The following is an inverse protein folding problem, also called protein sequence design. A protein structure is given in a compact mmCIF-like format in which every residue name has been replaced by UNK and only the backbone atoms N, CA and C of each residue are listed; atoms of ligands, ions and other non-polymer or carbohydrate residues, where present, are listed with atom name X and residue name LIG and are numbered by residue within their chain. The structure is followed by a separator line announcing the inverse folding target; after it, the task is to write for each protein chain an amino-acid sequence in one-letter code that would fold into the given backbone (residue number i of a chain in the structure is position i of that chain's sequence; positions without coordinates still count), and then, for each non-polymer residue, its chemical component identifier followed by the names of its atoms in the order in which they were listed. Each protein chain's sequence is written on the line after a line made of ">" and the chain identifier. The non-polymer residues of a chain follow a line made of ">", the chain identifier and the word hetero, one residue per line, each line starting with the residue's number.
data_IF_483576852337
#
_entry.id   IF_483576852337
#
_cell.length_a   1.000
_cell.length_b   1.000
_cell.length_c   1.000
_cell.angle_alpha   90.00
_cell.angle_beta   90.00
_cell.angle_gamma   90.00
#
_symmetry.space_group_name_H-M   'P 1'
#
loop_
_entity.id
_entity.type
_entity.pdbx_description
1 polymer ?
#
# COMPACT_ATOMS: atom_id res chain seq x y z
N UNK A 1 -15.53 10.48 -7.89
CA UNK A 1 -14.27 10.85 -7.47
C UNK A 1 -13.40 11.02 -6.41
N UNK A 2 -13.33 9.84 -6.15
CA UNK A 2 -12.71 9.59 -4.57
C UNK A 2 -10.84 9.96 -4.94
N UNK A 3 -11.28 11.43 -4.07
CA UNK A 3 -9.76 11.99 -3.64
C UNK A 3 -9.72 11.41 -2.09
N UNK A 4 -8.90 10.72 -1.83
CA UNK A 4 -8.54 10.23 -0.21
C UNK A 4 -8.11 8.40 -0.68
N UNK A 5 -8.47 7.39 -1.42
CA UNK A 5 -8.22 6.38 -1.87
C UNK A 5 -6.47 5.66 -1.80
N UNK A 6 -6.55 5.47 -0.30
CA UNK A 6 -4.95 4.75 -0.38
C UNK A 6 -4.48 3.46 -1.48
N UNK A 7 -5.38 2.96 -1.99
CA UNK A 7 -5.06 1.83 -2.63
C UNK A 7 -6.50 1.46 -3.72
N UNK A 8 -6.18 1.13 -4.53
CA UNK A 8 -7.55 0.18 -5.44
C UNK A 8 -6.84 -0.96 -5.97
N UNK A 9 -7.82 -2.00 -5.90
CA UNK A 9 -7.64 -2.85 -6.56
C UNK A 9 -8.45 -3.10 -7.67
N UNK A 10 -8.33 -3.76 -8.54
CA UNK A 10 -8.73 -3.96 -9.88
C UNK A 10 -7.97 -4.82 -10.67
N UNK A 11 -8.15 -6.51 -10.83
CA UNK A 11 -7.42 -7.44 -11.58
C UNK A 11 -7.46 -6.90 -12.98
N UNK A 12 -6.57 -6.99 -14.17
CA UNK A 12 -5.90 -7.02 -15.69
C UNK A 12 -5.40 -5.60 -15.58
N UNK A 13 -5.21 -4.37 -14.97
CA UNK A 13 -4.96 -3.21 -15.26
C UNK A 13 -3.22 -3.27 -14.89
N UNK A 14 -2.51 -3.03 -16.24
CA UNK A 14 -0.78 -2.87 -15.79
C UNK A 14 -0.88 -1.46 -16.07
N UNK A 15 0.28 -1.17 -15.03
CA UNK A 15 0.81 0.50 -15.24
C UNK A 15 0.98 0.84 -16.49
N UNK A 16 0.83 2.01 -16.89
CA UNK A 16 1.35 2.77 -18.15
C UNK A 16 2.37 3.32 -18.10
N UNK A 17 2.21 3.97 -16.78
CA UNK A 17 4.39 4.40 -16.59
C UNK A 17 4.59 4.08 -15.29
N UNK A 18 5.97 3.27 -15.64
CA UNK A 18 6.49 2.94 -14.35
C UNK A 18 7.41 3.78 -13.24
N UNK A 19 7.31 3.38 -12.31
CA UNK A 19 7.57 4.32 -10.76
C UNK A 19 8.65 2.96 -10.14
N UNK A 20 9.98 4.16 -10.06
CA UNK A 20 11.53 3.74 -9.96
C UNK A 20 11.71 4.44 -8.80
N UNK A 21 11.96 3.87 -7.27
CA UNK A 21 13.24 4.39 -6.33
C UNK A 21 14.91 4.01 -6.69
N UNK A 22 15.28 4.81 -6.74
CA UNK A 22 16.86 4.83 -7.38
C UNK A 22 16.30 4.51 -9.04
N UNK A 23 17.08 3.04 -9.29
CA UNK A 23 16.90 2.15 -9.97
C UNK A 23 16.42 0.90 -10.21
N UNK A 24 15.35 0.84 -8.94
CA UNK A 24 14.81 -0.64 -8.87
C UNK A 24 13.17 0.12 -8.95
N UNK A 25 12.34 -0.87 -9.59
CA UNK A 25 10.70 -0.40 -9.54
C UNK A 25 9.98 -0.70 -8.23
N UNK A 26 9.39 0.16 -8.57
CA UNK A 26 8.38 -0.02 -7.33
C UNK A 26 7.24 0.23 -7.35
N UNK A 27 6.91 0.23 -8.75
CA UNK A 27 5.45 0.51 -9.44
C UNK A 27 5.12 -0.88 -9.53
N UNK A 28 3.78 -1.03 -8.24
CA UNK A 28 3.23 -2.43 -8.73
C UNK A 28 1.53 -2.19 -9.34
N UNK A 29 1.45 -2.64 -10.65
CA UNK A 29 0.17 -2.22 -10.99
C UNK A 29 -1.20 -2.43 -9.96
N UNK A 30 -1.51 -1.07 -9.79
CA UNK A 30 -2.60 -0.78 -9.26
C UNK A 30 -2.36 -0.18 -7.66
N UNK A 31 -1.42 -0.78 -7.50
CA UNK A 31 -1.15 -0.84 -6.10
C UNK A 31 0.85 -0.19 -5.70
N UNK A 32 1.00 0.96 -6.50
CA UNK A 32 2.14 1.68 -6.09
C UNK A 32 2.49 2.21 -4.45
N UNK A 33 3.38 1.81 -3.64
CA UNK A 33 3.52 1.63 -2.04
C UNK A 33 3.95 2.86 -2.38
N UNK A 34 2.72 3.68 -1.17
CA UNK A 34 3.31 5.04 -0.69
C UNK A 34 4.32 5.03 0.28
N UNK A 35 5.47 5.37 -0.57
CA UNK A 35 6.88 5.76 0.51
C UNK A 35 7.41 7.07 0.91
N UNK A 36 7.68 6.94 2.31
CA UNK A 36 8.41 8.50 2.43
C UNK A 36 9.22 8.76 1.99
N UNK A 37 9.86 9.41 0.68
CA UNK A 37 10.52 9.97 0.26
C UNK A 37 11.72 11.54 0.66
N UNK A 38 11.54 11.34 2.10
CA UNK A 38 12.73 11.87 2.75
C UNK A 38 14.06 11.60 2.47
N UNK A 39 14.70 12.74 2.38
CA UNK A 39 16.36 12.76 2.12
C UNK A 39 16.33 12.31 0.51
N UNK A 40 15.39 12.60 -0.44
CA UNK A 40 15.46 12.29 -1.70
C UNK A 40 16.42 13.93 -2.35
N UNK A 41 17.03 13.26 -3.28
CA UNK A 41 18.39 13.90 -4.21
C UNK A 41 17.02 14.98 -5.09
N UNK A 42 16.54 14.38 -6.63
CA UNK A 42 15.55 14.78 -7.25
C UNK A 42 14.34 13.54 -7.81
N UNK A 43 13.47 14.45 -8.66
CA UNK A 43 12.58 13.75 -9.04
C UNK A 43 12.81 13.48 -10.72
N UNK A 44 13.08 12.81 -11.08
CA UNK A 44 13.07 12.51 -12.74
C UNK A 44 12.21 11.93 -13.31
N UNK A 45 11.66 12.88 -14.63
CA UNK A 45 10.34 12.59 -15.39
C UNK A 45 10.65 12.17 -16.94
N UNK A 46 10.50 10.70 -17.21
CA UNK A 46 10.84 10.48 -18.76
C UNK A 46 9.55 10.38 -19.70
N UNK A 47 9.65 11.21 -20.13
CA UNK A 47 7.85 10.97 -20.83
C UNK A 47 8.25 10.35 -22.49
N UNK A 48 7.20 9.44 -22.70
CA UNK A 48 7.30 8.16 -23.78
C UNK A 48 7.43 6.85 -23.01
N UNK A 49 7.74 5.83 -24.26
CA UNK A 49 7.84 5.09 -24.08
C UNK A 49 9.69 4.70 -23.74
N UNK A 50 9.93 4.10 -22.25
CA UNK A 50 11.58 3.93 -22.09
C UNK A 50 11.29 2.36 -21.99
N UNK A 51 11.31 1.69 -22.84
CA UNK A 51 10.94 0.14 -22.67
C UNK A 51 12.45 -0.19 -22.91
N UNK A 52 13.47 0.31 -23.03
CA UNK A 52 14.77 -0.68 -22.85
C UNK A 52 15.94 0.32 -21.69
N UNK A 53 15.31 0.98 -20.91
CA UNK A 53 15.68 1.76 -20.14
C UNK A 53 15.21 1.61 -18.75
N UNK A 54 13.90 0.98 -18.50
CA UNK A 54 13.02 0.53 -17.63
C UNK A 54 12.02 -0.14 -17.90
N UNK A 55 11.98 -1.46 -18.76
CA UNK A 55 10.98 -2.67 -18.50
C UNK A 55 9.94 -2.44 -18.97
N UNK A 56 9.06 -3.61 -18.93
CA UNK A 56 7.97 -3.79 -19.51
C UNK A 56 6.43 -2.49 -18.74
N UNK A 57 6.73 -1.64 -17.74
CA UNK A 57 5.99 -0.57 -17.22
C UNK A 57 5.74 1.02 -17.56
N UNK A 58 7.11 1.16 -18.37
CA UNK A 58 7.34 2.14 -18.75
C UNK A 58 6.85 2.53 -20.65
N UNK A 59 5.32 1.89 -20.64
CA UNK A 59 4.88 2.45 -22.01
C UNK A 59 4.30 3.58 -22.59
N UNK A 60 4.17 4.81 -21.14
CA UNK A 60 3.68 5.34 -21.49
C UNK A 60 5.10 6.86 -20.75
N UNK A 61 5.75 6.41 -19.97
CA UNK A 61 6.94 7.38 -19.82
C UNK A 61 7.71 6.36 -17.95
N UNK A 62 8.21 7.60 -17.75
CA UNK A 62 8.84 6.61 -15.67
C UNK A 62 8.67 8.25 -15.18
N UNK A 63 8.78 7.60 -14.15
CA UNK A 63 9.40 8.48 -13.14
C UNK A 63 10.08 7.74 -12.03
N UNK A 64 11.00 8.44 -11.65
CA UNK A 64 11.87 8.04 -10.75
C UNK A 64 12.28 9.10 -9.41
N UNK A 65 12.43 8.62 -8.38
CA UNK A 65 12.69 8.88 -7.17
C UNK A 65 13.94 8.93 -6.71
N UNK A 66 14.94 9.75 -7.36
CA UNK A 66 16.44 9.71 -6.79
C UNK A 66 16.72 10.32 -5.53
N UNK A 67 17.13 8.81 -4.96
CA UNK A 67 17.89 9.37 -3.20
C UNK A 67 19.08 10.01 -3.30
N UNK A 68 19.42 10.53 -1.89
CA UNK A 68 20.92 10.83 -1.58
C UNK A 68 21.58 9.72 -1.53
N UNK A 69 22.70 9.77 -2.03
CA UNK A 69 23.38 8.38 -1.93
C UNK A 69 24.40 8.51 -0.89
N UNK A 70 25.35 7.16 -0.13
CA UNK A 70 26.25 7.71 0.66
C UNK A 70 27.34 8.55 0.14
N UNK A 71 27.53 9.70 0.95
CA UNK A 71 29.11 10.39 -0.01
C UNK A 71 30.00 9.97 0.66
N UNK A 72 31.54 10.21 0.79
CA UNK A 72 33.00 9.99 1.26
C UNK A 72 33.60 11.48 1.33
N UNK A 73 32.72 12.65 1.23
CA UNK A 73 33.31 14.03 2.10
C UNK A 73 32.80 13.96 3.21
N UNK A 74 31.93 14.15 3.90
CA UNK A 74 31.33 14.67 4.87
C UNK A 74 30.42 13.82 5.86
N UNK A 75 30.63 13.94 6.97
CA UNK A 75 29.44 13.78 7.78
C UNK A 75 28.43 14.33 8.10
N UNK A 76 27.09 13.95 7.54
CA UNK A 76 25.84 14.81 7.16
C UNK A 76 25.15 14.21 8.44
N UNK A 77 24.02 15.15 8.78
CA UNK A 77 23.07 15.12 9.42
C UNK A 77 21.67 15.66 9.29
N UNK A 78 20.82 15.28 8.72
CA UNK A 78 19.63 16.41 8.41
C UNK A 78 18.38 15.59 9.66
N UNK A 79 17.36 16.33 10.07
CA UNK A 79 16.61 15.95 10.99
C UNK A 79 15.20 17.22 10.31
N UNK A 80 13.88 16.43 10.18
CA UNK A 80 12.53 17.16 10.01
C UNK A 80 11.87 16.64 10.87
N UNK A 81 10.83 17.81 12.03
CA UNK A 81 10.38 17.53 12.74
C UNK A 81 8.73 18.61 12.24
N UNK A 82 7.45 17.91 12.01
CA UNK A 82 6.55 18.50 11.71
C UNK A 82 5.37 17.73 12.82
N UNK A 83 4.85 18.86 13.53
CA UNK A 83 3.34 19.03 14.09
C UNK A 83 1.98 19.48 12.98
N UNK A 84 0.82 18.49 13.67
CA UNK A 84 -0.31 19.13 12.80
C UNK A 84 -1.16 19.15 13.85
N UNK A 85 -2.40 19.65 13.13
CA UNK A 85 -3.61 19.90 13.55
C UNK A 85 -5.02 19.58 12.80
N UNK A 86 -5.47 18.72 13.06
CA UNK A 86 -6.63 18.49 12.20
C UNK A 86 -7.94 19.12 12.54
N UNK A 87 -8.94 20.07 12.20
CA UNK A 87 -10.28 20.69 12.49
C UNK A 87 -11.21 19.44 12.82
N UNK A 88 -11.75 19.47 13.85
CA UNK A 88 -12.26 18.25 14.07
C UNK A 88 -11.80 16.94 14.45
N UNK A 89 -10.35 16.64 14.34
CA UNK A 89 -9.86 15.42 14.40
C UNK A 89 -8.86 15.62 15.40
N UNK A 90 -8.12 14.55 15.42
CA UNK A 90 -6.70 14.27 16.07
C UNK A 90 -5.62 14.96 15.71
N UNK A 91 -4.50 14.88 16.52
CA UNK A 91 -2.73 15.66 16.30
C UNK A 91 -1.83 14.67 15.59
N UNK A 92 -1.33 15.09 14.51
CA UNK A 92 -0.01 14.38 13.71
C UNK A 92 0.96 14.88 13.67
N UNK A 93 1.78 14.25 13.25
CA UNK A 93 3.11 14.50 13.25
C UNK A 93 3.73 13.40 12.63
N UNK A 94 5.26 13.98 12.10
CA UNK A 94 6.28 13.28 11.81
C UNK A 94 8.00 13.87 12.21
N UNK A 95 8.42 12.91 12.23
CA UNK A 95 9.65 13.02 12.76
C UNK A 95 10.81 11.98 11.59
N UNK A 96 11.80 12.68 10.89
CA UNK A 96 12.78 12.13 9.87
C UNK A 96 13.76 12.79 10.47
N UNK A 97 14.99 11.45 10.10
CA UNK A 97 16.37 11.85 10.00
C UNK A 97 17.17 11.04 9.08
N UNK A 98 18.18 11.28 8.81
CA UNK A 98 19.24 11.08 7.45
C UNK A 98 20.66 11.37 8.28
N UNK A 99 21.87 9.74 7.98
CA UNK A 99 22.62 10.21 8.52
C UNK A 99 23.51 9.90 7.19
N UNK A 100 24.95 10.51 7.26
CA UNK A 100 25.90 10.10 6.60
C UNK A 100 27.18 9.72 7.09
N UNK A 101 27.70 8.96 6.78
CA UNK A 101 29.40 8.44 7.68
C UNK A 101 30.09 7.89 6.29
N UNK A 102 31.11 8.88 6.25
CA UNK A 102 32.15 8.29 5.11
C UNK A 102 33.07 7.26 6.17
N UNK A 103 33.26 6.26 6.15
CA UNK A 103 33.62 4.86 7.41
C UNK A 103 35.26 5.05 7.04
N UNK A 104 35.51 5.04 5.59
CA UNK A 104 36.84 4.65 4.95
C UNK A 104 36.98 5.29 3.80
N UNK A 105 38.06 5.51 3.00
CA UNK A 105 38.37 5.80 1.38
C UNK A 105 37.74 4.56 0.73
N UNK A 106 36.87 3.13 1.35
CA UNK A 106 36.15 2.47 0.53
C UNK A 106 35.11 2.24 0.54
N UNK A 107 34.50 2.79 2.02
CA UNK A 107 32.93 2.55 2.06
C UNK A 107 32.20 3.70 2.84
N UNK A 108 31.61 4.35 2.17
CA UNK A 108 30.30 5.32 2.84
C UNK A 108 29.10 4.27 3.10
N UNK A 109 28.24 5.02 3.82
CA UNK A 109 26.61 4.58 4.59
C UNK A 109 26.00 5.63 4.69
N UNK A 110 24.85 5.38 4.46
CA UNK A 110 23.72 6.39 4.10
C UNK A 110 22.81 5.54 5.10
N UNK A 111 22.03 6.67 6.38
CA UNK A 111 20.77 5.76 6.90
C UNK A 111 19.48 6.58 7.26
N UNK A 112 18.57 6.24 7.04
CA UNK A 112 17.55 7.26 6.93
C UNK A 112 16.53 6.53 7.42
N UNK A 113 15.36 7.12 8.92
CA UNK A 113 14.43 6.89 9.22
C UNK A 113 13.67 7.53 9.84
N UNK A 114 12.34 7.38 9.66
CA UNK A 114 11.03 8.50 9.69
C UNK A 114 9.76 7.46 10.60
N UNK A 115 9.07 8.52 11.28
CA UNK A 115 7.82 7.75 11.89
C UNK A 115 7.23 9.20 11.67
N UNK A 116 5.89 8.93 11.04
CA UNK A 116 4.37 9.40 10.88
C UNK A 116 3.61 8.82 12.06
N UNK A 117 2.20 9.96 12.55
CA UNK A 117 1.76 9.85 13.30
C UNK A 117 0.69 10.42 12.19
N UNK A 118 -0.40 9.56 11.29
CA UNK A 118 -1.21 10.13 10.88
C UNK A 118 -2.68 10.76 11.94
N UNK A 119 -2.91 11.82 12.38
CA UNK A 119 -4.53 12.14 13.08
C UNK A 119 -5.68 11.70 12.35
N UNK A 120 -7.24 11.16 13.24
CA UNK A 120 -8.10 10.58 12.63
C UNK A 120 -9.01 11.79 12.51
N UNK A 121 -10.11 11.64 11.86
CA UNK A 121 -11.31 12.78 11.82
C UNK A 121 -12.37 12.26 11.22
N UNK A 122 -12.39 11.17 11.59
CA UNK A 122 -13.74 10.45 11.04
C UNK A 122 -14.51 9.62 12.32
N UNK A 123 -15.56 9.70 12.49
CA UNK A 123 -16.50 9.32 13.50
C UNK A 123 -17.08 7.70 12.96
N UNK A 124 -16.99 6.70 14.11
CA UNK A 124 -17.75 5.43 13.82
C UNK A 124 -18.50 5.45 14.67
N UNK A 125 -20.26 5.99 14.26
CA UNK A 125 -21.02 5.60 15.19
C UNK A 125 -21.52 3.93 15.27
N UNK A 126 -21.57 3.13 15.98
CA UNK A 126 -21.71 1.96 16.12
C UNK A 126 -23.06 1.13 17.18
N UNK A 127 -23.38 0.14 16.90
CA UNK A 127 -24.73 -0.28 17.08
C UNK A 127 -24.02 -0.54 19.15
N UNK A 128 -25.32 -0.31 20.01
CA UNK A 128 -25.04 -0.35 21.54
C UNK A 128 -24.52 0.28 22.17
N UNK A 129 -24.60 1.22 22.63
CA UNK A 129 -24.35 2.36 23.82
C UNK A 129 -25.23 2.05 24.50
N UNK A 130 -24.44 2.52 25.90
CA UNK A 130 -25.86 2.47 27.37
C UNK A 130 -27.36 2.23 27.31
N UNK A 131 -27.60 3.20 25.95
CA UNK A 131 -29.25 2.81 25.83
C UNK A 131 -29.20 2.66 24.19
N UNK A 132 -29.82 2.10 23.44
CA UNK A 132 -30.16 2.05 22.11
C UNK A 132 -30.60 3.48 21.28
N UNK A 133 -31.01 4.52 22.51
CA UNK A 133 -31.06 5.93 22.29
C UNK A 133 -30.14 6.58 21.99
N UNK A 134 -28.76 6.09 22.65
CA UNK A 134 -27.65 6.88 22.60
C UNK A 134 -26.65 5.93 21.78
N UNK A 135 -26.60 6.08 20.34
CA UNK A 135 -25.40 5.10 19.62
C UNK A 135 -23.87 5.49 20.87
N UNK A 136 -22.96 4.26 20.41
CA UNK A 136 -21.58 4.60 21.27
C UNK A 136 -21.34 5.38 19.25
N UNK A 137 -20.45 6.12 19.99
CA UNK A 137 -19.68 6.75 19.07
C UNK A 137 -18.50 7.10 19.09
N UNK A 138 -17.64 6.02 18.30
CA UNK A 138 -15.72 5.90 18.42
C UNK A 138 -15.69 7.19 17.77
N UNK A 139 -14.39 7.95 18.40
CA UNK A 139 -13.87 9.30 17.13
C UNK A 139 -12.80 8.68 16.60
N UNK A 140 -12.43 9.90 15.35
CA UNK A 140 -11.14 10.03 15.29
C UNK A 140 -10.46 8.43 14.68
N UNK A 141 -11.65 7.47 13.92
CA UNK A 141 -11.46 6.01 14.18
C UNK A 141 -10.07 5.91 12.77
N UNK A 142 -10.22 6.55 12.09
CA UNK A 142 -9.20 6.80 10.71
C UNK A 142 -7.86 7.12 10.91
N UNK A 143 -7.23 7.11 12.11
CA UNK A 143 -5.95 7.57 12.60
C UNK A 143 -4.91 5.89 12.61
N UNK A 144 -3.84 6.91 12.12
CA UNK A 144 -2.75 6.08 12.27
C UNK A 144 -1.37 5.92 12.07
N UNK A 145 -0.37 4.99 11.58
CA UNK A 145 0.85 5.08 11.60
C UNK A 145 1.96 4.50 10.58
N UNK A 146 2.86 5.81 9.65
CA UNK A 146 4.05 5.00 8.72
C UNK A 146 4.89 4.93 9.63
N UNK A 147 5.73 3.75 9.41
CA UNK A 147 7.31 3.83 9.99
C UNK A 147 7.91 3.45 9.21
N UNK A 148 9.92 3.70 8.69
CA UNK A 148 10.30 2.71 7.89
C UNK A 148 11.28 3.28 7.78
N UNK A 149 12.57 2.88 7.00
CA UNK A 149 13.92 3.42 7.18
C UNK A 149 14.43 2.90 5.76
N UNK A 150 15.29 3.12 5.28
CA UNK A 150 16.35 2.96 4.23
C UNK A 150 17.82 3.19 4.97
N UNK A 151 18.64 1.97 4.33
CA UNK A 151 20.11 1.64 5.11
C UNK A 151 20.72 1.31 3.48
N UNK A 152 21.69 2.18 3.14
CA UNK A 152 22.38 2.10 1.54
C UNK A 152 23.65 1.95 1.82
N UNK A 153 24.58 1.43 1.46
CA UNK A 153 26.16 2.05 1.30
C UNK A 153 26.22 2.12 -0.04
N UNK A 154 27.82 2.54 -0.24
CA UNK A 154 28.35 2.42 -1.26
C UNK A 154 30.11 2.27 -1.14
N UNK A 155 30.29 1.22 -2.01
CA UNK A 155 31.26 0.45 -1.74
C UNK A 155 32.63 0.52 -2.98
N UNK A 156 33.88 1.11 -2.88
CA UNK A 156 34.65 1.45 -3.87
C UNK A 156 35.57 0.25 -4.22
N UNK A 157 35.30 -0.84 -4.70
CA UNK A 157 35.92 -2.15 -4.83
C UNK A 157 37.08 -1.98 -5.30
N UNK A 158 37.27 -1.27 -6.00
CA UNK A 158 38.11 -0.81 -7.10
C UNK A 158 38.24 0.61 -7.69
N UNK A 159 39.01 1.08 -8.69
CA UNK A 159 38.96 2.34 -9.15
C UNK A 159 37.70 2.30 -10.08
N UNK A 160 37.39 0.93 -11.05
CA UNK A 160 36.52 1.02 -11.83
C UNK A 160 35.22 0.30 -11.33
N UNK A 161 35.19 -0.12 -10.23
CA UNK A 161 34.32 -1.26 -9.64
C UNK A 161 33.30 -0.58 -8.41
N UNK A 162 32.24 -0.16 -8.31
CA UNK A 162 31.69 0.05 -7.60
C UNK A 162 30.29 -0.20 -7.17
N UNK A 163 30.05 -0.85 -6.01
CA UNK A 163 28.48 -1.37 -5.48
C UNK A 163 28.11 -0.82 -4.62
N UNK A 164 26.57 -0.91 -4.75
CA UNK A 164 25.93 0.02 -3.91
C UNK A 164 24.61 -1.19 -3.78
N UNK A 165 24.45 -1.65 -2.43
CA UNK A 165 23.48 -2.44 -1.64
C UNK A 165 22.88 -1.26 -0.96
N UNK A 166 21.40 -1.65 -1.25
CA UNK A 166 20.27 -0.90 -0.26
C UNK A 166 19.24 -1.50 0.33
N UNK A 167 18.55 -1.63 1.51
CA UNK A 167 17.40 -1.84 1.50
C UNK A 167 16.71 -1.01 2.48
N UNK A 168 15.07 -1.35 2.14
CA UNK A 168 13.99 -0.23 2.39
C UNK A 168 12.93 -1.09 2.84
N UNK A 169 13.01 -0.85 4.15
CA UNK A 169 11.66 -1.21 4.91
C UNK A 169 10.51 -0.05 5.44
N UNK A 170 9.08 -0.62 5.26
CA UNK A 170 8.18 0.45 5.62
C UNK A 170 7.11 -0.60 5.86
N UNK A 171 6.34 -0.13 6.73
CA UNK A 171 4.87 -0.03 7.60
C UNK A 171 4.13 1.03 7.40
N UNK A 172 3.22 0.43 7.24
CA UNK A 172 1.75 1.77 7.43
C UNK A 172 0.89 0.80 8.08
N UNK A 173 0.24 1.57 9.22
CA UNK A 173 -1.14 0.55 9.48
C UNK A 173 -1.94 2.00 10.00
N UNK A 174 -3.14 1.75 9.42
CA UNK A 174 -4.46 2.96 9.78
C UNK A 174 -5.34 2.18 10.01
N UNK A 175 -5.87 2.48 10.95
CA UNK A 175 -7.48 2.25 11.59
C UNK A 175 -8.42 2.54 10.45
N UNK A 176 -9.38 2.19 10.55
CA UNK A 176 -10.67 2.44 9.76
C UNK A 176 -9.82 3.20 8.64
N UNK A 177 -11.52 3.98 7.71
CA UNK A 177 -11.28 4.14 6.35
C UNK A 177 -11.79 5.96 6.32
N UNK A 178 -10.84 6.49 5.25
CA UNK A 178 -11.48 7.92 5.10
C UNK A 178 -13.23 8.34 4.12
N UNK A 179 -14.22 7.86 4.62
CA UNK A 179 -15.64 7.68 4.31
C UNK A 179 -16.83 8.14 5.05
N UNK A 180 -17.78 8.49 4.75
CA UNK A 180 -18.50 8.98 5.22
C UNK A 180 -19.74 8.23 4.88
N UNK A 181 -20.45 8.09 5.59
CA UNK A 181 -22.19 7.20 5.68
C UNK A 181 -23.48 8.37 5.55
N UNK A 182 -23.82 8.46 4.46
CA UNK A 182 -25.12 9.69 4.43
C UNK A 182 -26.15 8.89 4.71
N UNK A 183 -26.31 7.17 4.76
CA UNK A 183 -27.63 6.66 4.56
C UNK A 183 -26.68 4.97 5.11
N UNK A 184 -27.43 4.56 6.85
CA UNK A 184 -27.09 3.61 6.76
C UNK A 184 -28.30 2.59 7.03
N UNK A 185 -28.02 0.93 6.40
CA UNK A 185 -29.43 -0.20 6.73
C UNK A 185 -29.58 -0.08 8.00
N UNK A 186 -28.18 -0.12 8.91
CA UNK A 186 -28.24 -0.88 10.22
C UNK A 186 -28.94 -0.28 11.37
N UNK A 187 -29.07 0.61 11.30
CA UNK A 187 -29.94 1.64 12.23
C UNK A 187 -31.05 2.58 11.32
N UNK A 188 -31.97 1.79 10.84
CA UNK A 188 -33.28 2.28 9.53
C UNK A 188 -34.23 1.68 10.35
N UNK A 189 -35.19 2.24 10.42
CA UNK A 189 -36.56 1.91 11.10
C UNK A 189 -37.43 1.05 9.93
N UNK A 190 -37.17 0.98 8.91
CA UNK A 190 -37.05 0.39 7.16
C UNK A 190 -37.14 -1.39 7.61
N UNK A 191 -35.93 -1.27 8.21
CA UNK A 191 -34.98 -2.11 7.99
C UNK A 191 -34.40 -2.77 9.02
N UNK A 192 -34.09 -2.34 10.11
CA UNK A 192 -34.26 -2.87 11.90
C UNK A 192 -35.09 -1.73 12.59
N UNK A 193 -35.43 -3.01 13.67
CA UNK A 193 -35.41 -2.15 14.75
C UNK A 193 -35.20 -1.26 15.83
N UNK A 194 -33.99 -1.35 15.47
CA UNK A 194 -32.39 -0.24 16.25
C UNK A 194 -32.79 1.10 16.07
N UNK A 195 -32.92 1.96 17.03
CA UNK A 195 -33.03 3.46 16.80
C UNK A 195 -32.44 4.12 15.72
N UNK A 196 -32.95 4.86 14.76
CA UNK A 196 -32.66 5.71 13.60
C UNK A 196 -31.21 6.45 14.20
N UNK A 197 -30.46 6.45 13.48
CA UNK A 197 -28.88 7.36 13.78
C UNK A 197 -29.07 8.38 12.84
N UNK A 198 -28.81 9.17 12.88
CA UNK A 198 -28.64 10.26 12.26
C UNK A 198 -26.91 10.71 12.28
N UNK A 199 -26.18 10.94 10.76
CA UNK A 199 -25.05 10.83 10.44
C UNK A 199 -24.68 12.13 10.30
N UNK A 200 -23.39 12.54 10.92
CA UNK A 200 -23.01 14.07 10.86
C UNK A 200 -21.96 13.90 9.28
N UNK A 201 -21.21 15.32 9.32
CA UNK A 201 -20.48 15.34 8.38
C UNK A 201 -19.05 14.46 8.13
N UNK A 202 -18.80 14.15 9.59
CA UNK A 202 -17.33 13.08 9.20
C UNK A 202 -17.98 11.96 10.05
N UNK A 203 -19.01 11.74 10.08
CA UNK A 203 -19.47 9.87 10.68
C UNK A 203 -19.95 8.91 9.66
N UNK A 204 -19.23 8.18 10.29
CA UNK A 204 -19.67 6.32 9.41
C UNK A 204 -20.41 5.68 10.03
N UNK A 205 -21.22 4.62 9.51
CA UNK A 205 -21.79 3.61 10.72
C UNK A 205 -21.12 2.13 10.31
N UNK A 206 -20.03 1.78 11.17
CA UNK A 206 -19.74 0.38 11.54
C UNK A 206 -20.00 -0.37 12.81
N UNK A 207 -20.43 -1.85 12.34
CA UNK A 207 -20.61 -3.10 13.30
C UNK A 207 -18.92 -3.34 13.63
N UNK A 208 -18.39 -3.04 13.06
CA UNK A 208 -16.97 -3.91 13.20
C UNK A 208 -16.15 -2.60 12.84
N UNK A 209 -14.84 -2.92 13.65
CA UNK A 209 -13.17 -2.31 13.28
C UNK A 209 -12.88 -2.92 11.87
N UNK A 210 -11.84 -1.73 11.36
CA UNK A 210 -11.84 -1.54 10.11
C UNK A 210 -10.23 -1.60 10.33
N UNK A 211 -9.56 -1.96 9.42
CA UNK A 211 -8.06 -1.58 9.27
C UNK A 211 -7.89 -1.84 7.81
N UNK A 212 -6.28 -1.14 7.61
CA UNK A 212 -5.35 -1.27 7.15
C UNK A 212 -3.98 -1.37 6.83
N UNK A 213 -3.62 -2.27 6.70
CA UNK A 213 -1.90 -2.39 6.86
C UNK A 213 -1.43 -2.96 5.43
N UNK A 214 0.03 -2.11 5.27
CA UNK A 214 0.86 -2.48 4.05
C UNK A 214 2.16 -2.42 4.76
N UNK A 215 2.42 -3.93 4.06
CA UNK A 215 4.34 -3.72 4.93
C UNK A 215 5.10 -4.12 3.42
N UNK A 216 6.32 -3.24 3.14
CA UNK A 216 6.52 -3.48 2.46
C UNK A 216 8.48 -3.60 2.49
N UNK A 217 9.14 -4.07 1.93
CA UNK A 217 10.78 -4.95 1.57
C UNK A 217 11.07 -4.71 0.53
N UNK A 218 12.16 -3.55 0.14
CA UNK A 218 12.90 -3.37 -1.10
C UNK A 218 14.35 -4.01 -0.72
N UNK A 219 15.12 -4.87 -1.62
CA UNK A 219 16.94 -4.99 -0.97
C UNK A 219 17.32 -4.88 -2.50
N UNK A 220 18.01 -4.29 -2.98
CA UNK A 220 19.07 -4.21 -4.50
C UNK A 220 20.26 -4.52 -4.23
N UNK A 221 20.98 -4.54 -5.23
CA UNK A 221 22.47 -3.91 -4.91
C UNK A 221 22.91 -3.74 -6.48
N UNK A 222 23.30 -2.64 -6.53
CA UNK A 222 23.66 -2.00 -8.23
C UNK A 222 25.60 -2.39 -8.39
N UNK A 223 25.84 -2.77 -9.11
CA UNK A 223 27.11 -2.35 -9.88
C UNK A 223 27.48 -1.65 -10.99
N UNK A 224 28.05 -1.17 -10.46
CA UNK A 224 28.44 -0.34 -11.83
C UNK A 224 30.20 -0.41 -11.95
N UNK A 225 30.32 -1.24 -13.11
CA UNK A 225 31.79 -0.44 -13.74
C UNK A 225 32.41 0.42 -14.73
N UNK A 226 32.90 1.09 -14.28
CA UNK A 226 33.26 2.22 -15.26
C UNK A 226 34.60 2.07 -16.19
N UNK A 227 34.54 1.53 -17.46
CA UNK A 227 36.06 1.73 -18.40
C UNK A 227 36.34 2.84 -19.26
N UNK A 228 37.21 2.74 -19.67
CA UNK A 228 37.81 3.48 -21.05
C UNK A 228 37.08 3.88 -21.82
N UNK A 229 36.33 2.86 -23.17
CA UNK A 229 35.75 2.64 -23.97
C UNK A 229 34.35 2.38 -23.68
N UNK A 230 33.75 1.69 -22.48
CA UNK A 230 32.53 1.40 -22.23
C UNK A 230 32.29 1.59 -20.70
N UNK A 231 30.93 1.27 -20.39
CA UNK A 231 30.72 1.11 -19.17
C UNK A 231 29.70 0.22 -18.70
N UNK A 232 29.81 -0.43 -17.42
CA UNK A 232 28.38 -1.88 -17.49
C UNK A 232 27.86 -1.35 -16.37
N UNK A 233 26.07 -1.07 -15.83
CA UNK A 233 25.85 -0.97 -15.03
C UNK A 233 24.83 -2.33 -14.68
N UNK A 234 24.48 -3.04 -13.34
CA UNK A 234 23.51 -3.66 -13.01
C UNK A 234 22.96 -3.34 -11.93
N UNK A 235 22.07 -4.14 -11.51
CA UNK A 235 20.58 -3.96 -10.87
C UNK A 235 20.42 -5.43 -10.05
N UNK A 236 20.58 -5.99 -9.58
CA UNK A 236 19.53 -6.71 -8.93
C UNK A 236 18.03 -6.38 -7.96
N UNK A 237 17.10 -6.47 -7.61
CA UNK A 237 16.40 -6.13 -6.64
C UNK A 237 14.98 -7.12 -6.39
N UNK A 238 14.90 -7.26 -5.27
CA UNK A 238 13.91 -7.86 -4.14
C UNK A 238 13.03 -7.33 -3.85
N UNK A 239 11.77 -7.08 -3.93
CA UNK A 239 10.05 -7.35 -3.34
C UNK A 239 9.78 -8.13 -2.79
N UNK A 240 9.53 -7.66 -1.39
CA UNK A 240 8.47 -8.36 -0.73
C UNK A 240 7.45 -7.50 -0.39
N UNK A 241 5.83 -7.40 -0.43
CA UNK A 241 5.40 -6.73 0.05
C UNK A 241 3.93 -7.66 0.49
N UNK A 242 3.27 -7.05 1.47
CA UNK A 242 1.62 -7.74 2.40
C UNK A 242 0.78 -6.61 2.44
N UNK A 243 -0.06 -6.92 1.76
CA UNK A 243 -1.01 -5.82 2.34
C UNK A 243 -2.53 -6.15 2.72
N UNK A 244 -3.24 -6.18 4.00
CA UNK A 244 -4.06 -6.40 4.60
C UNK A 244 -5.41 -5.04 4.24
N UNK A 245 -6.50 -5.75 4.42
CA UNK A 245 -7.55 -4.61 4.50
C UNK A 245 -8.71 -5.51 4.89
N UNK A 246 -9.42 -5.04 6.36
CA UNK A 246 -10.51 -5.66 6.98
C UNK A 246 -11.66 -4.23 6.66
N UNK A 247 -12.44 -4.78 6.05
CA UNK A 247 -13.84 -3.67 5.82
C UNK A 247 -15.03 -4.06 6.23
N UNK A 248 -15.56 -3.56 7.01
CA UNK A 248 -17.01 -3.95 7.43
C UNK A 248 -17.91 -3.72 6.58
N UNK A 249 -18.34 -4.89 5.91
CA UNK A 249 -19.56 -5.05 4.87
C UNK A 249 -20.71 -5.41 5.40
N UNK A 250 -21.18 -5.33 6.73
CA UNK A 250 -22.71 -5.73 7.38
C UNK A 250 -23.39 -4.62 6.16
N UNK A 251 -23.39 -3.31 6.42
CA UNK A 251 -23.95 -2.68 5.56
C UNK A 251 -24.49 -3.25 3.74
N UNK A 252 -23.43 -3.78 3.29
CA UNK A 252 -23.23 -4.23 1.86
C UNK A 252 -24.28 -5.45 2.45
N UNK A 253 -23.56 -6.19 2.87
CA UNK A 253 -24.46 -7.87 2.99
C UNK A 253 -26.07 -7.46 3.46
N UNK A 254 -26.19 -6.50 4.29
CA UNK A 254 -27.13 -6.33 4.76
C UNK A 254 -28.38 -5.81 3.19
N UNK A 255 -28.57 -4.59 2.80
CA UNK A 255 -28.38 -4.14 1.89
C UNK A 255 -29.14 -5.39 0.67
N UNK A 256 -27.89 -6.43 0.29
CA UNK A 256 -28.21 -7.33 -0.34
C UNK A 256 -29.43 -8.39 -0.14
N UNK A 257 -29.35 -8.69 1.11
CA UNK A 257 -30.53 -9.86 2.22
C UNK A 257 -31.35 -9.43 1.79
N UNK A 258 -31.57 -7.73 2.47
CA UNK A 258 -33.00 -7.31 2.73
C UNK A 258 -33.83 -6.85 1.44
N UNK A 259 -32.83 -6.15 0.36
CA UNK A 259 -33.18 -5.78 -0.98
C UNK A 259 -33.56 -7.07 -1.93
N UNK A 260 -32.84 -8.01 -1.73
CA UNK A 260 -33.40 -9.33 -3.09
C UNK A 260 -33.93 -10.48 -2.35
N UNK A 261 -34.20 -10.36 -1.08
CA UNK A 261 -34.82 -12.08 -0.25
C UNK A 261 -35.51 -11.14 0.84
N UNK A 262 -35.42 -10.17 0.89
CA UNK A 262 -36.69 -9.12 2.40
C UNK A 262 -36.42 -10.16 3.66
N UNK A 263 -35.06 -10.36 3.93
CA UNK A 263 -34.46 -10.96 4.80
C UNK A 263 -35.26 -10.40 5.59
N UNK A 264 -34.99 -10.83 7.36
CA UNK A 264 -35.61 -9.98 8.38
C UNK A 264 -34.69 -9.58 8.58
N UNK A 265 -34.36 -8.09 9.88
CA UNK A 265 -33.82 -7.94 10.50
C UNK A 265 -32.59 -8.92 11.53
N UNK A 266 -32.95 -9.93 11.79
CA UNK A 266 -31.39 -10.74 12.35
C UNK A 266 -30.70 -10.82 11.21
N UNK A 267 -31.06 -10.91 9.80
CA UNK A 267 -29.97 -11.18 9.02
C UNK A 267 -29.68 -10.04 8.41
N UNK A 268 -29.82 -8.93 8.05
CA UNK A 268 -29.93 -8.05 8.32
C UNK A 268 -28.29 -7.68 8.66
N UNK A 269 -28.54 -7.45 10.41
CA UNK A 269 -27.62 -7.23 11.28
C UNK A 269 -26.17 -8.25 11.09
N UNK A 270 -26.17 -9.08 10.69
CA UNK A 270 -25.02 -10.21 11.14
C UNK A 270 -23.89 -9.46 10.04
N UNK A 271 -22.57 -9.76 11.63
CA UNK A 271 -21.16 -9.59 11.26
C UNK A 271 -20.97 -9.57 9.70
N UNK A 272 -20.46 -9.21 9.09
CA UNK A 272 -20.00 -9.31 7.65
C UNK A 272 -18.46 -8.69 7.71
N UNK A 273 -17.45 -9.53 8.13
CA UNK A 273 -16.14 -8.63 7.97
C UNK A 273 -15.57 -8.95 6.63
N UNK A 274 -15.00 -8.19 5.67
CA UNK A 274 -14.78 -8.71 4.29
C UNK A 274 -13.15 -8.24 4.84
N UNK A 275 -12.15 -9.54 4.22
CA UNK A 275 -11.11 -9.43 4.19
C UNK A 275 -10.23 -9.61 2.78
N UNK A 276 -9.67 -8.69 2.80
CA UNK A 276 -8.71 -8.17 1.27
C UNK A 276 -7.21 -8.40 1.74
N UNK A 277 -6.36 -9.52 0.70
CA UNK A 277 -4.76 -9.75 1.41
C UNK A 277 -4.27 -9.53 0.08
N UNK A 278 -3.30 -8.88 -0.33
CA UNK A 278 -2.68 -8.86 -1.59
C UNK A 278 -1.04 -9.12 -0.78
N UNK A 279 -0.81 -10.04 -1.62
CA UNK A 279 0.92 -10.77 -1.18
C UNK A 279 1.48 -10.78 -2.26
N UNK A 280 2.94 -9.97 -2.85
CA UNK A 280 4.16 -9.73 -3.71
C UNK A 280 5.11 -9.78 -3.43
N UNK A 281 5.37 -10.97 -4.17
CA UNK A 281 6.89 -11.05 -3.80
C UNK A 281 7.53 -10.94 -5.61
N UNK A 282 8.51 -10.23 -5.92
CA UNK A 282 8.88 -9.92 -7.35
C UNK A 282 10.85 -9.65 -6.91
N UNK A 283 10.95 -10.13 -8.13
CA UNK A 283 12.53 -9.92 -8.44
C UNK A 283 12.98 -9.59 -9.68
N UNK A 284 13.80 -8.58 -9.63
CA UNK A 284 14.06 -7.69 -11.11
C UNK A 284 15.67 -7.86 -11.30
N UNK A 285 16.24 -7.96 -12.27
CA UNK A 285 17.62 -7.75 -12.51
C UNK A 285 17.42 -7.17 -14.11
N UNK A 286 18.03 -5.95 -14.23
CA UNK A 286 18.60 -5.03 -15.51
C UNK A 286 20.35 -4.95 -15.45
N UNK A 287 20.39 -5.33 -16.72
CA UNK A 287 22.09 -4.90 -17.28
C UNK A 287 22.06 -3.94 -18.21
N UNK A 288 22.73 -2.65 -18.29
CA UNK A 288 23.47 -2.02 -19.05
C UNK A 288 24.09 -1.88 -19.78
N UNK A 289 24.98 -2.03 -20.77
CA UNK A 289 26.37 -1.72 -21.32
C UNK A 289 26.29 -0.10 -21.51
N UNK A 290 27.22 0.66 -21.64
CA UNK A 290 26.59 1.97 -22.42
C UNK A 290 28.00 2.47 -22.97
N UNK A 291 28.22 3.68 -23.99
CA UNK A 291 29.71 4.30 -24.05
C UNK A 291 29.98 5.17 -23.21
N UNK A 292 30.92 5.25 -22.92
CA UNK A 292 31.51 6.04 -21.69
C UNK A 292 32.32 7.37 -22.49
N UNK A 293 32.58 7.41 -23.36
CA UNK A 293 33.38 8.33 -24.49
C UNK A 293 32.40 9.63 -24.93
N UNK A 294 31.76 10.48 -24.30
CA UNK A 294 31.20 11.16 -24.82
C UNK A 294 31.57 11.98 -26.19
N UNK A 295 33.22 12.52 -26.18
CA UNK A 295 33.14 12.48 -27.69
C UNK A 295 33.08 11.82 -29.11
N UNK A 296 32.74 10.24 -28.76
CA UNK A 296 32.84 9.56 -29.78
C UNK A 296 31.11 10.26 -30.41
N UNK A 297 31.42 9.79 -32.02
CA UNK A 297 30.82 10.08 -33.00
C UNK A 297 29.59 9.23 -32.70
N UNK A 298 29.58 7.84 -32.14
CA UNK A 298 28.33 6.73 -31.63
C UNK A 298 28.73 6.61 -30.71
N UNK A 299 27.47 7.23 -29.89
CA UNK A 299 26.96 6.82 -28.58
C UNK A 299 25.82 5.90 -28.52
N UNK A 300 26.27 5.24 -27.51
CA UNK A 300 24.79 3.84 -27.64
C UNK A 300 25.03 3.12 -26.15
N UNK A 301 23.75 2.81 -26.34
CA UNK A 301 23.47 1.98 -24.95
C UNK A 301 22.76 0.48 -25.05
N UNK A 302 22.97 -0.33 -24.39
CA UNK A 302 22.74 -1.22 -24.78
C UNK A 302 21.79 -2.27 -23.37
N UNK A 303 20.57 -2.60 -23.30
CA UNK A 303 20.00 -3.08 -22.37
C UNK A 303 19.65 -4.61 -22.21
N UNK A 304 19.60 -5.21 -20.78
CA UNK A 304 18.57 -6.12 -20.95
C UNK A 304 17.74 -6.65 -19.37
N UNK A 305 16.79 -6.60 -19.49
CA UNK A 305 15.75 -6.65 -18.38
C UNK A 305 15.07 -7.95 -18.14
N UNK A 306 14.86 -8.25 -16.73
CA UNK A 306 14.22 -9.63 -16.62
C UNK A 306 13.27 -9.31 -15.04
N UNK A 307 11.84 -9.80 -15.27
CA UNK A 307 11.21 -9.48 -14.27
C UNK A 307 10.59 -10.89 -14.03
N UNK A 308 10.17 -11.30 -12.36
CA UNK A 308 9.75 -12.41 -12.16
C UNK A 308 8.36 -11.85 -11.00
N UNK A 309 7.08 -12.08 -11.06
CA UNK A 309 6.43 -11.60 -10.19
C UNK A 309 5.76 -12.21 -9.69
N UNK A 310 5.67 -12.87 -8.52
CA UNK A 310 4.78 -13.88 -8.22
C UNK A 310 3.16 -12.59 -7.22
N UNK A 311 2.49 -12.85 -7.36
CA UNK A 311 0.99 -12.16 -6.62
C UNK A 311 0.13 -12.64 -6.19
N UNK A 312 -0.06 -13.07 -4.77
CA UNK A 312 -1.49 -13.96 -4.61
C UNK A 312 -2.75 -12.93 -3.76
N UNK A 313 -3.75 -12.67 -4.72
CA UNK A 313 -4.91 -11.49 -4.02
C UNK A 313 -5.87 -12.77 -3.47
N UNK A 314 -6.11 -12.50 -1.98
CA UNK A 314 -7.09 -13.31 -1.68
C UNK A 314 -8.22 -11.91 -0.83
N UNK A 315 -9.51 -12.88 -1.14
CA UNK A 315 -10.89 -11.49 -0.48
C UNK A 315 -11.84 -12.87 0.06
N UNK A 316 -12.16 -12.68 1.06
CA UNK A 316 -13.12 -13.46 1.98
C UNK A 316 -14.03 -13.06 3.11
N UNK A 317 -15.57 -13.05 2.69
CA UNK A 317 -16.22 -12.86 2.91
C UNK A 317 -17.10 -13.91 4.12
N UNK A 318 -17.04 -13.86 5.08
CA UNK A 318 -17.28 -14.93 6.33
C UNK A 318 -18.42 -14.04 7.17
N UNK A 319 -19.41 -14.51 6.95
CA UNK A 319 -20.63 -14.34 7.85
C UNK A 319 -21.36 -15.56 8.90
N UNK A 320 -20.83 -15.54 9.74
CA UNK A 320 -21.23 -16.34 10.81
C UNK A 320 -22.59 -16.76 10.89
N UNK A 321 -22.74 -18.21 10.88
CA UNK A 321 -24.22 -18.70 10.91
C UNK A 321 -25.29 -17.98 9.65
N UNK A 322 -24.89 -17.42 9.05
CA UNK A 322 -25.62 -17.23 7.48
C UNK A 322 -26.75 -18.19 6.92
N UNK A 323 -25.96 -19.51 7.17
CA UNK A 323 -26.99 -20.36 6.30
C UNK A 323 -27.98 -20.77 6.92
N UNK A 324 -27.57 -21.38 8.19
CA UNK A 324 -29.01 -21.68 9.25
C UNK A 324 -29.56 -20.65 9.66
N UNK A 325 -28.97 -19.37 9.96
CA UNK A 325 -29.67 -18.53 9.99
C UNK A 325 -30.98 -17.96 9.12
N UNK A 326 -30.52 -17.90 7.75
CA UNK A 326 -31.46 -18.33 6.26
C UNK A 326 -32.47 -19.29 6.55
N UNK A 327 -32.32 -20.54 6.49
CA UNK A 327 -33.00 -21.51 6.82
C UNK A 327 -33.67 -21.35 7.71
N UNK A 328 -33.24 -21.52 9.12
CA UNK A 328 -34.26 -21.03 10.30
C UNK A 328 -35.65 -20.40 9.66
N UNK A 329 -35.17 -18.95 9.53
CA UNK A 329 -36.05 -18.28 9.53
C UNK A 329 -36.53 -18.37 8.00
N UNK A 330 -37.15 -19.23 7.31
CA UNK A 330 -37.77 -20.27 5.76
C UNK A 330 -37.57 -18.40 5.21
N UNK A 331 -35.91 -18.00 4.99
CA UNK A 331 -36.02 -16.93 4.18
C UNK A 331 -35.46 -17.84 2.61
N UNK A 332 -34.44 -18.47 2.52
CA UNK A 332 -34.01 -19.33 1.45
C UNK A 332 -33.43 -20.67 2.06
N UNK A 333 -33.64 -21.85 1.67
CA UNK A 333 -32.15 -23.06 1.77
C UNK A 333 -31.73 -23.17 0.70
N UNK A 334 -30.24 -22.46 1.45
CA UNK A 334 -29.26 -22.36 0.79
C UNK A 334 -27.97 -23.04 1.45
N UNK A 335 -27.22 -23.62 0.29
CA UNK A 335 -25.98 -24.08 0.33
C UNK A 335 -24.55 -23.55 0.28
N UNK A 336 -24.30 -22.71 1.63
CA UNK A 336 -23.22 -21.52 1.39
C UNK A 336 -21.95 -21.92 1.16
N UNK A 337 -21.68 -23.17 1.69
CA UNK A 337 -20.31 -24.07 1.15
C UNK A 337 -20.06 -23.99 -0.40
N UNK A 338 -18.93 -23.32 -0.68
CA UNK A 338 -18.59 -23.59 -2.01
C UNK A 338 -17.43 -24.65 -1.93
N UNK A 339 -17.14 -25.21 -3.81
CA UNK A 339 -15.99 -26.08 -3.62
C UNK A 339 -14.43 -25.86 -2.95
N UNK A 340 -14.35 -24.50 -3.09
CA UNK A 340 -12.92 -23.97 -2.27
C UNK A 340 -13.30 -22.97 -1.40
N UNK A 341 -14.77 -22.73 -1.02
CA UNK A 341 -15.39 -21.58 0.16
C UNK A 341 -15.87 -22.94 1.07
N UNK A 342 -15.40 -22.68 2.44
CA UNK A 342 -16.00 -23.34 3.70
C UNK A 342 -17.57 -22.83 3.72
N UNK A 343 -18.75 -23.44 4.84
CA UNK A 343 -20.08 -22.90 5.15
C UNK A 343 -19.99 -21.24 5.49
N UNK A 344 -20.32 -20.77 5.16
CA UNK A 344 -20.52 -19.37 5.54
C UNK A 344 -19.70 -17.89 4.87
N UNK A 345 -19.10 -18.46 4.15
CA UNK A 345 -18.17 -17.91 3.49
C UNK A 345 -19.23 -17.32 2.07
N UNK A 346 -19.42 -15.85 1.79
CA UNK A 346 -20.90 -15.58 1.03
C UNK A 346 -19.62 -15.06 -0.38
N UNK A 347 -18.90 -14.46 -0.20
CA UNK A 347 -18.02 -13.99 -1.10
C UNK A 347 -15.87 -15.11 -0.97
N UNK A 348 -15.87 -15.95 -1.70
CA UNK A 348 -14.47 -16.12 -1.76
C UNK A 348 -13.39 -15.61 -3.36
N UNK A 349 -12.54 -15.60 -2.94
CA UNK A 349 -11.40 -15.25 -4.23
C UNK A 349 -9.86 -15.56 -3.65
N UNK A 350 -9.39 -16.51 -4.08
CA UNK A 350 -7.99 -16.85 -4.37
C UNK A 350 -7.32 -16.65 -5.29
N UNK A 351 -6.58 -16.08 -5.99
CA UNK A 351 -6.65 -15.64 -7.35
C UNK A 351 -4.74 -15.42 -7.62
N UNK A 352 -3.31 -16.04 -7.96
CA UNK A 352 -2.12 -15.81 -8.04
C UNK A 352 -2.33 -15.66 -9.68
N UNK A 353 -1.51 -14.82 -9.88
CA UNK A 353 -1.42 -14.12 -10.89
C UNK A 353 -0.52 -13.20 -11.57
#
# INVERSE_FOLDING_TARGET
>A
MSAGQIVRDQPGVKEQVGIYLDESPISLSLFTPDLDFFDTNRVEVLRGPQGTLFGSGSLSGTVRYITNKPNFDDYEVIAEATGNVIDHGDVGGEIKAAFNVPVNDVIAIRAVGYATRYGGFINAVQPGGDTFARPNVKKDVNDGVRYGGRLAAEIRVNDRITLRPRVVYQKVEIDGFNRVDLYNILANPFTTTRPRVTLGRLDQFTQLEETFRDEFLLADAEVTWEGDVFGFKSISSFTNREILQVRDATQLTGSITFQVFGAPEPIVTLDSPLFDRTNVDMFTEEARFYSTDEAARLQWVLGVFYSNINRRYGQTLFVDGFEDLMRDLGVLDIDTRGVLAPKDVLFFSDIPY
#
